data_IF_892249015502
#
_entry.id   IF_892249015502
#
_cell.length_a   1.000
_cell.length_b   1.000
_cell.length_c   1.000
_cell.angle_alpha   90.00
_cell.angle_beta   90.00
_cell.angle_gamma   90.00
#
_symmetry.space_group_name_H-M   'P 1'
#
loop_
_entity.id
_entity.type
_entity.pdbx_description
1 polymer ?
#
# COMPACT_ATOMS: atom_id res chain seq x y z
N UNK A 1 -1.22 -3.90 -26.08
CA UNK A 1 -2.32 -3.37 -25.81
C UNK A 1 -3.73 -3.69 -25.61
N UNK A 2 -3.48 -3.93 -25.05
CA UNK A 2 -4.99 -5.07 -24.57
C UNK A 2 -6.58 -3.73 -24.16
N UNK A 3 -7.18 -4.03 -25.31
CA UNK A 3 -8.63 -3.50 -25.27
C UNK A 3 -8.92 -3.05 -23.98
N UNK A 4 -8.52 -3.36 -22.60
CA UNK A 4 -9.10 -3.56 -21.24
C UNK A 4 -8.50 -2.78 -20.05
N UNK A 5 -6.81 -2.64 -20.94
CA UNK A 5 -6.12 -1.65 -19.57
C UNK A 5 -5.71 -0.60 -19.95
N UNK A 6 -5.53 0.54 -19.57
CA UNK A 6 -4.72 1.87 -19.82
C UNK A 6 -3.12 1.55 -19.08
N UNK A 7 -1.98 1.48 -19.48
CA UNK A 7 -0.78 1.65 -19.00
C UNK A 7 -0.34 3.01 -19.45
N UNK A 8 -0.35 4.34 -18.43
CA UNK A 8 0.19 5.88 -18.58
C UNK A 8 0.99 5.77 -17.83
N UNK A 9 1.95 6.68 -18.12
CA UNK A 9 3.28 7.82 -17.82
C UNK A 9 2.42 9.07 -17.57
N UNK A 10 1.86 9.55 -16.59
CA UNK A 10 1.00 11.11 -16.22
C UNK A 10 2.53 11.84 -15.35
N UNK A 11 3.04 12.84 -16.41
CA UNK A 11 3.58 13.76 -16.18
C UNK A 11 3.20 14.75 -14.90
N UNK A 12 3.72 14.68 -13.76
CA UNK A 12 3.49 15.03 -12.35
C UNK A 12 3.55 16.64 -12.44
N UNK A 13 3.80 17.19 -13.00
CA UNK A 13 3.67 19.08 -12.95
C UNK A 13 1.48 19.11 -13.16
N UNK A 14 1.19 18.71 -14.23
CA UNK A 14 -0.23 18.82 -14.16
C UNK A 14 -0.76 18.44 -13.24
N UNK A 15 -0.96 17.60 -12.26
CA UNK A 15 -1.88 17.53 -11.50
C UNK A 15 -1.15 17.52 -9.86
N UNK A 16 -0.88 19.06 -10.07
CA UNK A 16 -0.52 19.60 -8.66
C UNK A 16 0.25 19.45 -7.83
N UNK A 17 1.38 18.01 -7.68
CA UNK A 17 2.32 17.82 -6.70
C UNK A 17 3.22 18.55 -6.55
N UNK A 18 3.77 19.60 -7.06
CA UNK A 18 4.77 20.21 -7.00
C UNK A 18 4.58 21.71 -6.67
N UNK A 19 4.75 22.21 -5.64
CA UNK A 19 3.96 23.37 -5.12
C UNK A 19 4.72 24.37 -5.19
N UNK A 20 5.92 24.53 -5.68
CA UNK A 20 6.44 25.75 -6.80
C UNK A 20 6.12 25.38 -7.82
N UNK A 21 5.28 24.61 -8.80
CA UNK A 21 5.23 24.34 -10.29
C UNK A 21 3.21 24.85 -9.94
N UNK A 22 2.48 24.68 -8.69
CA UNK A 22 1.43 25.22 -8.75
C UNK A 22 1.04 26.35 -9.85
N UNK A 23 1.77 27.51 -9.34
CA UNK A 23 1.23 28.55 -9.59
C UNK A 23 1.83 28.62 -11.71
N UNK A 24 2.94 28.32 -11.11
CA UNK A 24 3.29 28.68 -13.48
C UNK A 24 2.44 27.74 -14.33
N UNK A 25 2.09 26.58 -13.24
CA UNK A 25 0.80 25.80 -14.28
C UNK A 25 -0.67 26.34 -14.33
N UNK A 26 -0.96 27.20 -13.42
CA UNK A 26 -2.23 27.89 -13.35
C UNK A 26 -1.85 29.09 -14.20
N UNK A 27 -0.72 29.79 -14.00
CA UNK A 27 -0.97 30.86 -15.23
C UNK A 27 -0.87 29.95 -16.46
N UNK A 28 -0.35 28.71 -17.19
CA UNK A 28 -0.06 28.05 -18.58
C UNK A 28 -1.71 27.37 -19.02
N UNK A 29 -2.21 27.42 -17.92
CA UNK A 29 -3.76 27.26 -18.07
C UNK A 29 -4.39 28.26 -18.06
N UNK A 30 -4.17 29.47 -17.25
CA UNK A 30 -4.97 30.53 -17.92
C UNK A 30 -4.72 30.79 -19.30
N UNK A 31 -3.02 30.53 -19.60
CA UNK A 31 -2.71 31.05 -21.65
C UNK A 31 -3.39 30.02 -22.27
N UNK A 32 -3.49 28.92 -21.98
CA UNK A 32 -3.75 27.75 -22.80
C UNK A 32 -5.53 27.65 -22.84
N UNK A 33 -6.08 27.57 -22.16
CA UNK A 33 -7.95 27.39 -22.19
C UNK A 33 -7.93 26.29 -21.80
N UNK A 34 -7.49 25.13 -21.69
CA UNK A 34 -8.10 23.60 -21.00
C UNK A 34 -7.51 23.19 -19.70
N UNK A 35 -7.60 23.52 -18.46
CA UNK A 35 -6.99 22.74 -17.56
C UNK A 35 -7.85 21.20 -17.41
N UNK A 36 -5.90 20.60 -16.91
CA UNK A 36 -6.52 18.99 -16.82
C UNK A 36 -7.71 18.69 -16.11
N UNK A 37 -9.03 18.07 -15.93
CA UNK A 37 -9.83 18.05 -15.23
C UNK A 37 -9.06 17.18 -14.21
N UNK A 38 -9.17 17.46 -12.92
CA UNK A 38 -8.72 16.37 -11.85
C UNK A 38 -9.31 15.47 -11.21
N UNK A 39 -10.88 16.29 -11.63
CA UNK A 39 -12.75 15.42 -11.13
C UNK A 39 -12.77 14.39 -11.97
N UNK A 40 -12.32 14.51 -13.52
CA UNK A 40 -12.46 13.28 -14.26
C UNK A 40 -12.32 12.04 -13.86
N UNK A 41 -12.94 10.87 -13.79
CA UNK A 41 -12.73 9.36 -12.76
C UNK A 41 -11.09 8.72 -13.72
N UNK A 42 -10.90 8.91 -14.33
CA UNK A 42 -9.36 8.47 -15.11
C UNK A 42 -8.45 9.14 -14.04
N UNK A 43 -8.32 10.58 -13.66
CA UNK A 43 -7.19 11.33 -13.33
C UNK A 43 -7.83 10.88 -11.47
N UNK A 44 -8.57 10.57 -10.99
CA UNK A 44 -8.81 9.98 -9.88
C UNK A 44 -8.42 8.59 -9.50
N UNK A 45 -8.34 7.84 -10.26
CA UNK A 45 -7.92 6.43 -10.68
C UNK A 45 -6.32 6.96 -10.01
N UNK A 46 -5.78 7.65 -10.86
CA UNK A 46 -4.61 7.55 -10.83
C UNK A 46 -4.26 8.06 -9.85
N UNK A 47 -4.25 9.55 -9.28
CA UNK A 47 -4.53 9.73 -7.81
C UNK A 47 -4.60 8.98 -6.67
N UNK A 48 -5.67 8.47 -6.61
CA UNK A 48 -5.79 6.99 -5.91
C UNK A 48 -4.68 5.78 -5.88
N UNK A 49 -3.67 5.41 -6.66
CA UNK A 49 -3.07 5.27 -7.30
C UNK A 49 -1.52 5.53 -6.94
N UNK A 50 -1.56 6.64 -6.41
CA UNK A 50 -0.08 7.38 -5.71
C UNK A 50 0.40 6.66 -4.70
N UNK A 51 1.58 6.81 -4.30
CA UNK A 51 2.30 6.48 -2.92
C UNK A 51 1.53 7.23 -2.01
N UNK A 52 1.61 6.34 -0.57
CA UNK A 52 1.29 6.79 0.46
C UNK A 52 1.97 7.13 1.40
N UNK A 53 1.87 7.05 2.50
CA UNK A 53 3.28 7.18 3.52
C UNK A 53 4.18 8.80 3.31
N UNK A 54 4.99 9.17 3.77
CA UNK A 54 6.36 10.23 3.76
C UNK A 54 6.43 10.30 2.19
N UNK A 55 5.49 9.73 1.35
CA UNK A 55 5.75 10.01 -0.41
C UNK A 55 4.34 10.39 -0.52
N UNK A 56 3.17 10.41 0.27
CA UNK A 56 1.77 10.49 0.28
C UNK A 56 1.73 12.05 -1.24
N UNK A 57 0.98 11.06 -1.81
CA UNK A 57 0.65 12.04 -3.47
C UNK A 57 1.86 12.16 -4.62
N UNK A 58 3.06 11.10 -4.41
CA UNK A 58 4.00 10.77 -5.46
C UNK A 58 3.04 9.92 -6.30
N UNK A 59 3.32 10.34 -7.85
CA UNK A 59 2.81 9.41 -8.77
C UNK A 59 3.89 7.69 -8.49
N UNK A 60 3.31 6.50 -9.00
CA UNK A 60 3.92 5.46 -9.54
C UNK A 60 4.38 5.40 -10.64
N UNK A 61 5.14 4.51 -11.42
CA UNK A 61 5.44 4.25 -12.34
C UNK A 61 4.88 3.77 -13.32
N UNK A 62 3.99 2.72 -12.98
CA UNK A 62 2.99 2.36 -13.61
C UNK A 62 1.48 1.44 -13.01
N UNK A 63 0.67 1.90 -13.59
CA UNK A 63 -0.54 1.31 -13.33
C UNK A 63 -1.88 1.13 -14.24
N UNK A 64 -2.20 -0.48 -13.82
CA UNK A 64 -3.49 -1.14 -14.17
C UNK A 64 -4.92 -0.31 -14.10
N UNK A 65 -5.61 0.10 -14.85
CA UNK A 65 -7.01 0.57 -14.91
C UNK A 65 -7.91 0.01 -16.00
N UNK A 66 -9.07 -0.02 -15.17
CA UNK A 66 -10.12 -0.74 -16.47
C UNK A 66 -11.02 0.30 -16.72
N UNK A 67 -11.53 -0.21 -17.93
CA UNK A 67 -12.49 0.85 -18.86
C UNK A 67 -13.10 1.51 -17.84
N UNK A 68 -13.53 1.08 -16.73
CA UNK A 68 -14.40 2.15 -16.42
C UNK A 68 -13.82 2.68 -15.14
N UNK A 69 -12.62 2.72 -15.08
CA UNK A 69 -12.17 3.56 -14.39
C UNK A 69 -11.76 3.38 -13.10
N UNK A 70 -11.43 2.00 -12.74
CA UNK A 70 -11.03 1.10 -11.70
C UNK A 70 -9.93 1.15 -11.74
N UNK A 71 -8.83 1.47 -10.63
CA UNK A 71 -7.73 1.19 -10.03
C UNK A 71 -7.54 -0.07 -9.69
N UNK A 72 -7.09 -0.56 -10.68
CA UNK A 72 -6.65 -2.58 -10.89
C UNK A 72 -4.85 -2.66 -10.26
N UNK A 73 -4.09 -2.29 -10.08
CA UNK A 73 -2.60 -2.38 -9.58
C UNK A 73 -2.04 -1.61 -9.99
N UNK A 74 -1.31 -1.05 -9.08
CA UNK A 74 0.22 0.15 -9.20
C UNK A 74 1.50 -0.44 -9.22
N UNK A 75 2.31 -0.16 -9.56
CA UNK A 75 3.91 -0.76 -9.56
C UNK A 75 4.75 0.72 -9.49
N UNK A 76 5.47 0.42 -8.70
CA UNK A 76 7.04 1.11 -8.72
C UNK A 76 7.91 0.68 -9.28
N UNK A 77 8.80 0.92 -10.54
CA UNK A 77 9.39 0.33 -11.35
C UNK A 77 10.84 0.58 -10.91
N UNK A 78 11.35 1.82 -10.25
CA UNK A 78 12.55 2.37 -10.34
C UNK A 78 13.14 1.41 -8.92
N UNK A 79 12.24 0.71 -7.83
CA UNK A 79 11.99 0.51 -6.76
C UNK A 79 12.47 -0.70 -6.46
N UNK A 80 12.57 -2.10 -7.58
CA UNK A 80 12.71 -3.72 -7.46
C UNK A 80 13.75 -3.74 -8.73
N UNK A 81 15.09 -3.97 -7.30
CA UNK A 81 16.32 -4.74 -8.10
C UNK A 81 15.79 -6.02 -7.32
N UNK A 82 14.77 -7.21 -7.25
CA UNK A 82 14.83 -8.73 -7.08
C UNK A 82 15.65 -9.74 -7.46
N UNK A 83 16.83 -9.73 -6.60
CA UNK A 83 17.52 -10.83 -6.93
C UNK A 83 17.24 -11.91 -7.34
N UNK A 84 17.41 -12.59 -8.63
CA UNK A 84 16.72 -13.45 -9.53
C UNK A 84 15.46 -13.66 -10.46
N UNK A 85 14.73 -12.43 -10.11
CA UNK A 85 13.73 -12.24 -11.36
C UNK A 85 14.08 -11.09 -12.34
N UNK A 86 13.94 -11.25 -13.38
CA UNK A 86 13.85 -10.43 -14.42
C UNK A 86 13.04 -9.31 -14.24
N UNK A 87 13.30 -7.99 -14.54
CA UNK A 87 12.28 -6.96 -14.71
C UNK A 87 10.81 -6.78 -15.50
N UNK A 88 11.49 -7.58 -16.87
CA UNK A 88 10.87 -7.84 -17.96
C UNK A 88 9.57 -9.73 -16.95
N UNK A 89 10.03 -10.12 -16.34
CA UNK A 89 9.20 -11.16 -15.38
C UNK A 89 8.48 -10.36 -14.81
N UNK A 90 8.81 -9.79 -13.59
CA UNK A 90 8.18 -9.50 -12.63
C UNK A 90 6.92 -8.29 -13.11
N UNK A 91 7.23 -7.45 -13.83
CA UNK A 91 6.04 -6.51 -15.14
C UNK A 91 5.39 -7.52 -15.43
N UNK A 92 5.72 -8.70 -16.01
CA UNK A 92 5.06 -9.48 -16.80
C UNK A 92 3.62 -10.14 -15.65
N UNK A 93 4.29 -10.51 -14.63
CA UNK A 93 3.55 -10.97 -13.40
C UNK A 93 2.29 -10.19 -12.35
N UNK A 94 2.96 -8.56 -12.49
CA UNK A 94 2.28 -7.55 -12.18
C UNK A 94 0.97 -7.44 -13.32
N UNK A 95 1.35 -7.31 -14.77
CA UNK A 95 -0.06 -7.44 -15.26
C UNK A 95 -1.15 -8.24 -15.56
N UNK A 96 -0.10 -9.68 -15.11
CA UNK A 96 -1.58 -11.26 -15.18
C UNK A 96 -1.94 -10.93 -13.41
N UNK A 97 -1.30 -10.69 -12.72
CA UNK A 97 -2.18 -10.31 -11.35
C UNK A 97 -3.28 -9.06 -11.58
N UNK A 98 -3.28 -7.98 -12.21
CA UNK A 98 -3.92 -7.02 -12.30
C UNK A 98 -5.22 -7.79 -12.92
N UNK A 99 -4.85 -8.39 -14.13
CA UNK A 99 -6.05 -8.91 -15.06
C UNK A 99 -6.93 -9.96 -14.47
N UNK A 100 -5.74 -10.79 -13.50
CA UNK A 100 -7.12 -11.43 -12.55
C UNK A 100 -7.53 -10.85 -11.26
N UNK A 101 -7.47 -9.65 -11.71
CA UNK A 101 -8.25 -9.20 -10.11
C UNK A 101 -7.68 -8.88 -9.04
N UNK A 102 -6.44 -9.48 -8.89
CA UNK A 102 -5.95 -9.55 -7.52
C UNK A 102 -5.15 -8.05 -7.22
N UNK A 103 -5.43 -7.15 -7.44
CA UNK A 103 -4.88 -5.82 -7.28
C UNK A 103 -3.63 -5.75 -7.07
N UNK A 104 -2.90 -6.23 -7.90
CA UNK A 104 -0.82 -6.04 -7.20
C UNK A 104 -0.79 -4.43 -7.13
N UNK A 105 0.35 -4.39 -5.95
CA UNK A 105 0.81 -3.28 -5.36
C UNK A 105 -0.29 -2.52 -5.04
N UNK A 106 -1.26 -2.80 -5.23
CA UNK A 106 -2.95 -2.19 -4.28
C UNK A 106 -2.91 -2.36 -2.76
N UNK A 107 -1.72 -3.40 -2.24
CA UNK A 107 -2.07 -3.56 -1.12
C UNK A 107 -3.71 -4.28 -0.28
N UNK A 108 -4.22 -4.19 -1.07
CA UNK A 108 -5.32 -4.90 -0.40
C UNK A 108 -5.82 -6.16 -0.55
N UNK A 109 -6.02 -6.58 0.48
CA UNK A 109 -6.19 -7.84 1.02
C UNK A 109 -7.88 -8.35 1.47
N UNK A 110 -8.36 -8.65 0.49
CA UNK A 110 -9.93 -8.76 1.03
C UNK A 110 -10.16 -10.46 1.62
N UNK A 111 -10.51 -10.38 2.71
CA UNK A 111 -10.90 -12.04 3.46
C UNK A 111 -12.65 -12.13 3.35
N UNK A 112 -12.55 -13.16 2.62
CA UNK A 112 -13.68 -13.82 2.98
C UNK A 112 -14.55 -15.08 4.09
N UNK A 113 -15.66 -15.27 3.89
CA UNK A 113 -15.71 -16.46 4.93
C UNK A 113 -15.03 -17.31 4.16
N UNK A 114 -14.67 -17.72 3.12
CA UNK A 114 -14.12 -18.97 1.95
C UNK A 114 -13.13 -18.61 1.83
N UNK A 115 -11.93 -17.80 1.95
CA UNK A 115 -10.99 -17.72 2.03
C UNK A 115 -10.58 -16.55 3.03
N UNK A 116 -9.99 -17.07 4.15
CA UNK A 116 -9.72 -16.68 6.09
C UNK A 116 -8.01 -16.90 5.66
N UNK A 117 -7.62 -16.58 4.49
CA UNK A 117 -5.99 -16.50 4.43
C UNK A 117 -5.37 -16.00 3.24
N UNK A 118 -4.89 -14.62 3.27
CA UNK A 118 -4.08 -14.38 2.00
C UNK A 118 -2.28 -13.71 2.26
N UNK A 119 -1.93 -13.88 1.07
CA UNK A 119 0.27 -13.61 1.62
C UNK A 119 0.33 -12.41 0.50
N UNK A 120 1.06 -11.57 1.21
CA UNK A 120 1.38 -10.78 1.09
C UNK A 120 2.65 -9.70 0.81
N UNK A 121 3.68 -10.04 -0.22
CA UNK A 121 4.87 -9.65 -0.47
C UNK A 121 5.20 -8.51 -0.75
N UNK A 122 5.77 -7.05 -0.40
CA UNK A 122 5.96 -5.78 -0.29
C UNK A 122 7.83 -5.25 0.51
N UNK A 123 7.82 -4.46 0.09
CA UNK A 123 9.10 -3.34 1.12
C UNK A 123 8.50 -2.00 1.75
N UNK A 124 9.78 -2.48 2.74
CA UNK A 124 9.61 -1.05 3.73
C UNK A 124 10.77 -0.72 3.90
N UNK A 125 11.37 0.69 4.08
CA UNK A 125 12.36 1.77 3.64
C UNK A 125 12.27 2.41 5.45
N UNK A 126 14.02 2.40 5.42
CA UNK A 126 14.37 3.09 7.05
C UNK A 126 13.84 4.53 6.27
N UNK A 127 13.34 5.85 7.07
CA UNK A 127 13.48 6.79 6.82
C UNK A 127 14.86 7.44 6.75
N UNK A 128 15.09 8.60 5.57
CA UNK A 128 16.02 9.02 5.51
C UNK A 128 16.48 10.26 6.43
N UNK A 129 15.28 10.90 6.97
CA UNK A 129 15.29 11.99 8.26
C UNK A 129 13.93 12.02 8.88
N UNK A 130 14.50 11.27 9.76
CA UNK A 130 13.62 11.25 11.58
C UNK A 130 12.21 11.15 10.96
N UNK A 131 11.29 10.25 10.32
CA UNK A 131 10.13 10.28 9.85
C UNK A 131 9.51 8.77 8.95
N UNK A 132 8.85 8.44 9.87
CA UNK A 132 8.48 7.13 9.51
C UNK A 132 7.50 6.88 8.09
N UNK A 133 8.26 5.81 7.18
CA UNK A 133 7.83 5.77 5.85
C UNK A 133 7.17 4.67 5.46
N UNK A 134 5.62 4.92 5.86
CA UNK A 134 4.65 3.74 5.83
C UNK A 134 4.49 3.15 4.52
N UNK A 135 5.34 1.74 3.77
CA UNK A 135 4.52 0.61 2.82
C UNK A 135 2.83 0.23 3.68
N UNK A 136 1.63 0.59 2.75
CA UNK A 136 0.52 0.32 3.64
C UNK A 136 -0.22 -0.97 3.04
N UNK A 137 -0.42 -1.93 3.44
CA UNK A 137 -1.14 -3.46 2.60
C UNK A 137 -2.61 -2.69 3.75
N UNK A 138 -3.57 -2.14 3.00
CA UNK A 138 -5.32 -2.39 3.74
C UNK A 138 -5.42 -4.03 3.85
N UNK A 139 -6.09 -4.38 4.87
CA UNK A 139 -6.79 -5.70 4.85
C UNK A 139 -8.58 -5.07 5.43
N UNK A 140 -9.10 -5.61 3.92
CA UNK A 140 -10.74 -5.91 3.86
C UNK A 140 -11.54 -6.97 4.60
N UNK A 141 -11.82 -6.91 5.89
CA UNK A 141 -12.76 -7.77 6.75
C UNK A 141 -14.07 -7.49 6.54
N UNK A 142 -14.70 -6.57 6.37
CA UNK A 142 -16.15 -6.36 6.28
C UNK A 142 -16.86 -7.77 6.21
N UNK A 143 -16.50 -9.06 5.35
CA UNK A 143 -17.34 -10.47 5.33
C UNK A 143 -17.45 -11.06 6.88
N UNK A 144 -16.88 -10.16 7.79
CA UNK A 144 -16.91 -10.93 9.04
C UNK A 144 -17.57 -9.87 9.92
N UNK A 145 -19.08 -9.78 9.52
CA UNK A 145 -19.77 -9.06 10.40
C UNK A 145 -19.85 -9.08 12.18
N UNK A 146 -19.86 -10.41 12.34
CA UNK A 146 -19.71 -10.49 14.25
C UNK A 146 -18.54 -10.37 14.73
N UNK A 147 -17.27 -10.31 13.74
CA UNK A 147 -16.14 -9.78 14.15
C UNK A 147 -15.23 -11.32 14.02
N UNK A 148 -13.95 -10.89 14.72
CA UNK A 148 -13.07 -12.45 14.37
C UNK A 148 -11.61 -12.15 15.17
N UNK A 149 -10.51 -12.41 14.97
CA UNK A 149 -9.33 -12.10 15.43
C UNK A 149 -8.62 -12.37 13.95
N UNK A 150 -7.39 -11.10 14.09
CA UNK A 150 -7.11 -11.09 12.77
C UNK A 150 -5.69 -11.26 13.11
N UNK A 151 -4.81 -12.25 12.37
CA UNK A 151 -3.74 -12.28 12.41
C UNK A 151 -2.36 -12.65 11.52
N UNK A 152 -1.37 -11.74 11.67
CA UNK A 152 -0.99 -11.25 10.50
C UNK A 152 1.18 -12.26 11.27
N UNK A 153 1.51 -13.16 9.98
CA UNK A 153 2.69 -13.45 10.31
C UNK A 153 3.64 -12.96 9.41
N UNK A 154 4.77 -12.05 10.27
CA UNK A 154 5.31 -11.20 8.89
C UNK A 154 7.17 -12.06 8.88
N UNK A 155 7.36 -11.95 8.33
CA UNK A 155 8.76 -12.57 7.36
C UNK A 155 9.38 -11.45 6.79
N UNK A 156 10.60 -10.56 7.74
CA UNK A 156 11.23 -10.00 7.49
C UNK A 156 12.40 -10.43 6.47
N UNK A 157 12.77 -9.46 5.40
CA UNK A 157 13.93 -9.95 4.13
C UNK A 157 15.29 -10.08 4.90
N UNK A 158 16.17 -10.45 3.77
CA UNK A 158 17.40 -10.47 4.73
C UNK A 158 18.23 -9.39 4.59
N UNK A 159 17.73 -8.28 3.90
CA UNK A 159 18.57 -7.23 3.49
C UNK A 159 18.32 -6.30 4.69
N UNK A 160 19.54 -5.31 4.78
CA UNK A 160 19.79 -4.21 5.76
C UNK A 160 18.50 -3.40 6.06
N UNK A 161 18.12 -3.44 7.63
CA UNK A 161 16.89 -2.78 7.84
C UNK A 161 16.59 -3.21 9.20
N UNK A 162 15.84 -3.02 9.81
CA UNK A 162 14.70 -3.38 10.79
C UNK A 162 13.71 -3.20 10.47
N UNK A 163 12.84 -4.21 10.94
CA UNK A 163 11.42 -3.61 9.85
C UNK A 163 10.51 -3.39 11.33
N UNK A 164 10.03 -2.30 11.15
CA UNK A 164 8.22 -1.94 11.99
C UNK A 164 6.95 -2.10 11.46
N UNK A 165 6.25 -2.45 12.17
CA UNK A 165 4.88 -3.00 11.54
C UNK A 165 4.08 -2.67 12.40
N UNK A 166 2.61 -1.74 12.36
CA UNK A 166 1.98 -1.57 12.93
C UNK A 166 0.27 -1.52 12.41
N UNK A 167 -0.72 -1.99 13.24
CA UNK A 167 -1.89 -2.09 12.58
C UNK A 167 -2.86 -0.94 13.17
N UNK A 168 -3.44 -0.02 12.08
CA UNK A 168 -4.83 0.82 12.69
C UNK A 168 -5.91 0.27 11.92
N UNK A 169 -6.62 0.95 12.51
CA UNK A 169 -7.94 1.20 11.80
C UNK A 169 -8.45 1.87 10.66
N UNK A 170 -9.46 1.36 9.58
CA UNK A 170 -8.92 2.27 8.34
C UNK A 170 -9.03 4.21 8.57
N UNK A 171 -9.75 4.26 9.68
CA UNK A 171 -9.67 6.46 10.12
C UNK A 171 -8.06 6.47 10.90
N UNK A 172 -7.69 5.45 11.36
CA UNK A 172 -6.25 5.62 12.22
C UNK A 172 -5.01 6.57 10.93
N UNK A 173 -4.71 7.63 11.74
CA UNK A 173 -4.11 8.51 11.38
C UNK A 173 -2.36 7.52 11.26
N UNK A 174 -1.90 7.62 10.31
CA UNK A 174 0.04 7.03 10.26
C UNK A 174 0.96 8.22 10.37
N UNK A 175 0.89 8.56 11.81
CA UNK A 175 1.34 9.65 12.02
C UNK A 175 3.11 8.92 11.71
N UNK A 176 3.90 10.57 11.66
CA UNK A 176 5.34 10.10 10.50
C UNK A 176 6.33 10.53 11.76
N UNK A 177 5.87 11.41 12.92
CA UNK A 177 7.23 12.21 13.44
C UNK A 177 7.41 11.98 15.28
N UNK A 178 6.61 10.36 15.17
CA UNK A 178 6.77 9.94 16.07
C UNK A 178 7.29 8.25 16.47
N UNK A 179 7.78 7.65 17.15
CA UNK A 179 8.83 6.46 17.49
C UNK A 179 7.76 5.22 16.99
N UNK A 180 6.55 5.26 18.16
CA UNK A 180 5.38 4.48 17.91
C UNK A 180 4.29 5.18 17.37
N UNK A 181 3.14 5.18 16.77
CA UNK A 181 2.17 5.93 16.25
C UNK A 181 1.08 5.71 17.30
N UNK A 182 0.61 7.04 17.44
CA UNK A 182 -0.65 6.82 18.76
C UNK A 182 -1.73 6.34 18.11
N UNK A 183 -2.40 5.93 16.96
CA UNK A 183 -3.33 5.81 16.34
C UNK A 183 -3.15 4.06 15.79
N UNK A 184 -1.93 3.84 15.96
CA UNK A 184 -1.55 2.00 16.28
C UNK A 184 -2.60 1.62 17.16
N UNK A 185 -3.53 0.39 16.76
CA UNK A 185 -4.27 -0.55 17.68
C UNK A 185 -3.16 -1.69 18.28
N UNK A 186 -2.08 -2.09 17.15
CA UNK A 186 -0.89 -2.85 18.24
C UNK A 186 0.11 -2.75 16.86
N UNK A 187 1.00 -3.16 17.07
CA UNK A 187 2.22 -2.84 16.79
C UNK A 187 3.45 -4.19 16.57
N UNK A 188 4.71 -4.72 15.94
CA UNK A 188 5.88 -5.38 16.00
C UNK A 188 6.98 -4.67 15.09
N UNK A 189 8.30 -5.31 16.14
CA UNK A 189 9.45 -4.63 15.38
C UNK A 189 10.41 -6.06 14.97
N UNK A 190 11.18 -6.23 13.99
CA UNK A 190 11.75 -6.89 14.12
C UNK A 190 13.32 -6.40 13.26
N UNK A 191 14.70 -7.78 13.55
CA UNK A 191 16.00 -7.68 12.82
C UNK A 191 15.56 -8.58 11.20
N UNK A 192 16.67 -8.40 10.42
CA UNK A 192 16.68 -8.95 9.02
C UNK A 192 16.68 -10.61 9.26
N UNK A 193 15.96 -10.95 8.69
CA UNK A 193 15.04 -12.68 9.09
C UNK A 193 14.83 -13.00 9.97
N UNK A 194 14.18 -12.21 10.81
CA UNK A 194 12.78 -12.43 11.78
C UNK A 194 11.81 -12.71 11.14
N UNK A 195 10.67 -13.57 12.48
CA UNK A 195 9.41 -14.19 12.29
C UNK A 195 8.98 -13.27 13.08
N UNK A 196 8.18 -12.32 13.17
CA UNK A 196 7.25 -11.33 14.03
C UNK A 196 5.46 -11.86 13.55
N UNK A 197 4.65 -11.94 14.26
CA UNK A 197 3.45 -11.88 14.71
C UNK A 197 2.62 -10.67 15.04
N UNK A 198 1.52 -9.90 14.66
CA UNK A 198 0.82 -9.32 15.33
C UNK A 198 -0.87 -9.79 15.58
N UNK A 199 -1.24 -10.17 16.34
CA UNK A 199 -3.05 -10.40 16.70
C UNK A 199 -3.74 -9.49 17.45
N UNK A 200 -4.78 -9.33 16.93
CA UNK A 200 -5.84 -8.19 16.63
C UNK A 200 -6.96 -8.49 16.90
N UNK A 201 -8.39 -8.43 18.12
CA UNK A 201 -9.35 -9.17 17.95
C UNK A 201 -10.34 -7.66 17.69
N UNK A 202 -11.46 -8.05 16.82
CA UNK A 202 -12.24 -6.90 16.47
C UNK A 202 -13.59 -7.56 16.78
N UNK A 203 -14.63 -6.20 16.90
CA UNK A 203 -16.28 -6.76 17.38
C UNK A 203 -16.80 -6.99 16.23
N UNK A 204 -16.34 -6.20 14.39
CA UNK A 204 -17.39 -6.20 13.55
C UNK A 204 -16.63 -6.41 12.53
N UNK A 205 -16.70 -6.43 10.77
CA UNK A 205 -16.39 -6.50 9.74
C UNK A 205 -16.14 -5.28 9.61
N UNK A 206 -14.84 -5.20 9.06
CA UNK A 206 -14.64 -3.45 8.99
C UNK A 206 -12.97 -3.58 8.15
N UNK A 207 -12.02 -1.97 8.04
CA UNK A 207 -10.85 -2.13 7.02
C UNK A 207 -10.05 -1.49 7.91
N UNK A 208 -9.20 -2.58 8.15
CA UNK A 208 -7.48 -2.20 8.98
C UNK A 208 -6.59 -2.12 7.37
N UNK A 209 -5.37 -1.09 8.04
CA UNK A 209 -4.42 -1.13 7.82
C UNK A 209 -3.22 -1.70 8.23
N UNK A 210 -2.27 -2.42 7.43
CA UNK A 210 -1.00 -2.52 7.80
C UNK A 210 0.08 -1.82 7.32
N UNK A 211 1.04 -0.94 8.26
CA UNK A 211 2.05 0.17 7.84
C UNK A 211 3.35 -0.96 8.72
N UNK A 212 4.08 -0.85 7.47
CA UNK A 212 5.79 -1.18 7.24
C UNK A 212 6.32 -0.30 7.04
N UNK A 213 7.39 0.38 8.17
CA UNK A 213 8.26 0.79 8.41
C UNK A 213 9.41 0.80 8.30
N UNK A 214 10.86 1.15 7.94
CA UNK A 214 11.93 0.62 8.86
C UNK A 214 12.28 1.42 9.94
N UNK A 215 13.17 0.63 10.84
CA UNK A 215 13.49 1.69 11.84
C UNK A 215 14.80 2.58 11.69
N UNK A 216 14.63 3.76 12.39
CA UNK A 216 15.45 4.49 12.38
C UNK A 216 16.79 5.08 13.56
N UNK A 217 17.94 3.83 12.88
CA UNK A 217 19.15 4.08 14.00
C UNK A 217 20.15 5.21 13.14
N UNK A 218 20.89 6.23 12.95
CA UNK A 218 21.64 7.03 12.29
C UNK A 218 22.78 6.37 11.53
N UNK A 219 22.31 6.31 10.24
CA UNK A 219 22.75 5.67 9.20
C UNK A 219 22.03 5.93 7.87
N UNK A 220 22.58 4.89 6.78
CA UNK A 220 22.47 5.57 5.25
C UNK A 220 20.83 4.48 5.06
N UNK A 221 20.04 5.45 4.00
CA UNK A 221 18.69 4.97 4.01
C UNK A 221 18.90 3.21 3.31
N UNK A 222 18.39 2.33 4.00
CA UNK A 222 17.92 1.10 3.72
C UNK A 222 16.40 0.51 2.86
N UNK A 223 16.47 -0.25 2.69
CA UNK A 223 14.99 -1.23 1.65
C UNK A 223 15.34 -2.75 2.01
N UNK A 224 14.24 -3.27 2.38
CA UNK A 224 14.26 -4.70 2.75
C UNK A 224 12.84 -4.78 2.60
N UNK A 225 12.41 -6.18 1.97
CA UNK A 225 10.73 -6.70 1.78
C UNK A 225 10.80 -7.54 3.00
N UNK A 226 9.56 -7.85 3.16
CA UNK A 226 8.40 -8.44 4.03
C UNK A 226 7.85 -9.60 3.55
N UNK A 227 7.38 -10.71 3.87
CA UNK A 227 6.08 -11.14 3.58
C UNK A 227 5.21 -11.14 4.91
N UNK A 228 4.17 -10.64 4.42
CA UNK A 228 2.77 -10.96 5.46
C UNK A 228 2.05 -11.96 4.89
N UNK A 229 1.84 -12.65 5.95
CA UNK A 229 0.76 -13.60 6.03
C UNK A 229 -0.60 -13.39 7.05
N UNK A 230 -1.20 -13.14 6.40
CA UNK A 230 -2.64 -12.25 6.90
C UNK A 230 -4.03 -13.39 6.94
N UNK A 231 -4.45 -13.72 8.19
CA UNK A 231 -5.32 -14.86 8.77
C UNK A 231 -6.11 -14.15 9.48
N UNK A 232 -7.91 -14.76 9.01
CA UNK A 232 -8.77 -14.16 10.12
C UNK A 232 -9.09 -15.81 10.83
N UNK A 233 -9.98 -15.40 12.36
CA UNK A 233 -10.49 -16.75 12.59
C UNK A 233 -12.15 -16.06 12.93
N UNK A 234 -13.17 -16.03 12.88
CA UNK A 234 -14.35 -15.53 12.62
C UNK A 234 -14.89 -15.86 14.13
N UNK A 235 -15.32 -14.72 14.97
CA UNK A 235 -15.88 -15.33 16.24
C UNK A 235 -16.58 -15.89 16.41
N UNK A 236 -17.25 -17.16 17.30
CA UNK A 236 -18.00 -18.41 16.97
C UNK A 236 -19.43 -17.32 17.16
N UNK A 237 -20.31 -17.90 16.26
CA UNK A 237 -21.49 -17.08 16.74
C UNK A 237 -22.56 -17.30 17.61
N UNK A 238 -22.50 -16.59 18.32
CA UNK A 238 -23.10 -17.02 19.55
C UNK A 238 -24.36 -17.68 19.33
N UNK A 239 -24.63 -18.90 19.49
CA UNK A 239 -25.32 -19.81 19.99
C UNK A 239 -26.65 -19.21 21.35
N UNK A 240 -27.60 -18.09 20.11
CA UNK A 240 -28.83 -18.03 20.98
C UNK A 240 -28.97 -18.98 21.63
N UNK A 241 -29.01 -19.27 22.99
CA UNK A 241 -29.62 -19.99 24.14
C UNK A 241 -31.44 -19.20 24.09
#
# INVERSE_FOLDING_TARGET
>A
MNRHFINTWVSNSELGRTRSLREPIAKKREREGKPFDTTHPLAQAIMKGWKTGSQKGSPVDSYVISPEFELMGKQQFTELEIAGISQKEYYHTFLKDALEEKQPGLGNIVLTREHLVEEVLDVFRTPAVGYLDYTVVVIDLTSFENGGTLTIDIKIGRDKGDGEFYLFDEDGELSIDEEEPKDALTGTWGEPCDTRQITYRFERGQRFKLGASGYWDEGEMCINAFLAKISVEENPNGTVQ
#
